data_IF_427496276825
#
_entry.id   IF_427496276825
#
_cell.length_a   1.000
_cell.length_b   1.000
_cell.length_c   1.000
_cell.angle_alpha   90.00
_cell.angle_beta   90.00
_cell.angle_gamma   90.00
#
_symmetry.space_group_name_H-M   'P 1'
#
loop_
_entity.id
_entity.type
_entity.pdbx_description
1 polymer ?
#
# COMPACT_ATOMS: atom_id res chain seq x y z
N UNK A 1 3.88 6.61 15.03
CA UNK A 1 3.96 6.75 13.57
C UNK A 1 4.57 8.31 12.93
N UNK A 2 5.39 8.09 12.12
CA UNK A 2 6.06 8.96 11.57
C UNK A 2 5.06 9.84 10.54
N UNK A 3 4.96 10.78 10.19
CA UNK A 3 4.13 11.44 9.15
C UNK A 3 3.92 10.56 7.89
N UNK A 4 5.19 10.39 7.23
CA UNK A 4 5.70 9.41 5.68
C UNK A 4 4.81 8.48 6.21
N UNK A 5 4.68 7.31 7.75
CA UNK A 5 3.88 6.60 7.53
C UNK A 5 2.76 6.47 7.59
N UNK A 6 2.55 7.68 7.98
CA UNK A 6 0.87 8.05 8.15
C UNK A 6 -0.03 8.31 6.75
N UNK A 7 0.75 8.62 5.68
CA UNK A 7 0.49 9.00 4.37
C UNK A 7 0.58 7.84 3.90
N UNK A 8 1.93 7.02 3.86
CA UNK A 8 1.58 5.58 3.24
C UNK A 8 0.24 4.61 3.60
N UNK A 9 0.27 4.66 4.88
CA UNK A 9 -0.86 4.09 5.57
C UNK A 9 -2.42 4.43 4.53
N UNK A 10 -2.72 5.67 5.16
CA UNK A 10 -3.80 6.64 4.31
C UNK A 10 -4.25 6.24 2.62
N UNK A 11 -2.88 5.71 2.10
CA UNK A 11 -2.70 5.76 0.85
C UNK A 11 -3.29 4.25 0.23
N UNK A 12 -2.61 3.19 1.23
CA UNK A 12 -2.94 2.10 1.71
C UNK A 12 -4.45 2.21 1.69
N UNK A 13 -5.21 2.69 2.43
CA UNK A 13 -6.44 2.32 2.79
C UNK A 13 -7.40 3.09 1.55
N UNK A 14 -7.16 3.58 1.21
CA UNK A 14 -8.00 4.24 0.33
C UNK A 14 -7.68 3.77 -1.45
N UNK A 15 -6.10 2.85 -1.77
CA UNK A 15 -6.14 2.12 -2.51
C UNK A 15 -7.03 0.21 -2.62
N UNK A 16 -7.07 0.45 -1.05
CA UNK A 16 -8.21 -0.93 -0.89
C UNK A 16 -9.49 -0.58 -1.22
N UNK A 17 -9.83 1.09 -0.64
CA UNK A 17 -11.32 1.38 -1.13
C UNK A 17 -11.47 1.66 -2.71
N UNK A 18 -10.61 1.63 -3.65
CA UNK A 18 -10.60 1.28 -5.23
C UNK A 18 -10.94 3.33 -5.39
N UNK A 19 -10.15 3.67 -4.94
CA UNK A 19 -10.44 5.33 -5.06
C UNK A 19 -9.07 6.04 -6.26
N UNK A 20 -9.36 6.17 -7.22
CA UNK A 20 -8.65 6.68 -8.06
C UNK A 20 -7.41 6.99 -7.71
N UNK A 21 -5.84 6.98 -8.07
CA UNK A 21 -5.01 7.05 -7.83
C UNK A 21 -4.43 8.96 -7.99
N UNK A 22 -5.34 9.81 -8.60
CA UNK A 22 -5.04 11.33 -9.15
C UNK A 22 -5.70 11.80 -8.16
N UNK A 23 -6.95 11.15 -7.42
CA UNK A 23 -7.82 11.41 -6.20
C UNK A 23 -6.49 11.56 -5.33
N UNK A 24 -5.85 10.07 -4.46
CA UNK A 24 -5.65 10.17 -3.37
C UNK A 24 -4.05 11.22 -3.60
N UNK A 25 -3.72 11.62 -4.49
CA UNK A 25 -2.38 12.31 -4.61
C UNK A 25 -3.01 13.57 -4.60
N UNK A 26 -4.25 14.17 -4.86
CA UNK A 26 -4.65 15.29 -3.92
C UNK A 26 -5.05 15.63 -2.70
N UNK A 27 -5.49 14.26 -1.68
CA UNK A 27 -5.85 13.96 -1.00
C UNK A 27 -4.73 14.04 0.52
N UNK A 28 -4.18 13.29 0.22
CA UNK A 28 -2.65 13.13 0.86
C UNK A 28 -1.64 13.95 0.63
N UNK A 29 -1.56 14.41 -0.58
CA UNK A 29 0.11 15.06 -0.96
C UNK A 29 0.95 14.52 -0.97
N UNK A 30 0.60 13.36 -1.63
CA UNK A 30 2.15 12.83 -1.93
C UNK A 30 1.92 12.63 -3.83
N UNK A 31 3.11 12.56 -4.24
CA UNK A 31 3.05 12.45 -5.14
C UNK A 31 2.57 11.30 -6.15
N UNK A 32 2.35 10.88 -7.57
CA UNK A 32 1.61 9.89 -8.48
C UNK A 32 2.44 8.53 -8.36
N UNK A 33 3.89 8.78 -8.75
CA UNK A 33 4.39 7.75 -8.68
C UNK A 33 4.64 7.39 -7.29
N UNK A 34 4.41 7.45 -5.96
CA UNK A 34 4.80 7.01 -4.68
C UNK A 34 3.38 6.22 -5.10
N UNK A 35 2.02 7.03 -5.02
CA UNK A 35 0.85 6.07 -5.11
C UNK A 35 0.49 4.81 -5.99
N UNK A 36 1.55 5.19 -7.38
CA UNK A 36 1.80 3.88 -8.37
C UNK A 36 2.64 2.72 -7.51
N UNK A 37 3.99 3.12 -6.76
CA UNK A 37 5.03 2.10 -6.22
C UNK A 37 3.98 1.28 -4.73
N UNK A 38 3.39 1.94 -4.04
CA UNK A 38 2.26 1.18 -3.26
C UNK A 38 1.45 0.73 -3.81
N UNK A 39 0.78 0.88 -4.77
CA UNK A 39 -0.11 0.06 -5.47
C UNK A 39 0.71 -1.22 -6.13
N UNK A 40 1.91 -0.98 -6.48
CA UNK A 40 2.65 -2.47 -7.15
C UNK A 40 3.17 -3.20 -6.34
N UNK A 41 3.19 -2.57 -4.59
CA UNK A 41 4.00 -3.12 -3.48
C UNK A 41 2.52 -4.28 -3.26
N UNK A 42 1.55 -3.39 -3.09
CA UNK A 42 0.14 -4.80 -2.42
C UNK A 42 0.29 -5.68 -3.34
N UNK A 43 0.07 -5.73 -4.59
CA UNK A 43 -0.12 -5.96 -6.01
C UNK A 43 0.59 -7.36 -5.58
N UNK A 44 1.94 -6.96 -5.20
CA UNK A 44 3.08 -7.77 -5.19
C UNK A 44 3.06 -8.79 -4.22
N UNK A 45 2.93 -8.49 -3.28
CA UNK A 45 1.97 -8.66 -1.65
C UNK A 45 0.77 -10.16 -2.14
N UNK A 46 -0.48 -9.27 -3.13
CA UNK A 46 -1.53 -10.61 -2.88
C UNK A 46 -0.82 -11.51 -3.93
N UNK A 47 0.11 -11.26 -5.23
CA UNK A 47 0.27 -12.15 -5.80
C UNK A 47 1.18 -13.08 -5.48
N UNK A 48 1.91 -13.09 -4.25
CA UNK A 48 3.41 -13.69 -3.68
C UNK A 48 3.16 -13.42 -2.21
N UNK A 49 2.47 -13.73 -1.24
CA UNK A 49 2.32 -13.34 0.06
C UNK A 49 3.68 -13.78 1.23
N UNK A 50 4.29 -14.45 0.50
CA UNK A 50 5.74 -14.98 0.76
C UNK A 50 6.89 -14.47 -0.02
N UNK A 51 6.57 -13.35 -0.84
CA UNK A 51 7.98 -13.01 -1.41
C UNK A 51 8.42 -11.65 -0.87
N UNK A 52 8.16 -11.16 0.11
CA UNK A 52 9.20 -10.28 0.66
C UNK A 52 9.35 -11.35 1.97
N UNK A 53 10.82 -11.54 2.20
CA UNK A 53 12.03 -12.12 2.92
C UNK A 53 11.98 -12.22 4.00
N UNK A 54 10.75 -12.20 4.69
CA UNK A 54 10.86 -11.98 6.07
C UNK A 54 10.54 -13.40 6.23
N UNK A 55 11.49 -14.40 7.02
CA UNK A 55 11.48 -15.77 7.45
C UNK A 55 10.30 -15.70 8.74
N UNK A 56 9.38 -17.31 8.25
CA UNK A 56 8.91 -17.27 9.58
C UNK A 56 7.73 -16.56 10.66
N UNK A 57 6.29 -16.58 9.86
CA UNK A 57 5.66 -17.27 10.74
C UNK A 57 4.12 -17.07 10.24
N UNK A 58 3.37 -18.17 10.41
CA UNK A 58 1.69 -17.73 10.91
C UNK A 58 1.24 -17.36 9.75
N UNK A 59 -0.10 -18.05 9.04
CA UNK A 59 -1.35 -18.30 8.75
C UNK A 59 -2.54 -16.99 9.66
N UNK A 60 -2.91 -15.99 8.78
CA UNK A 60 -3.49 -15.43 8.78
C UNK A 60 -4.86 -16.08 7.81
N UNK A 61 -5.91 -16.90 8.54
CA UNK A 61 -7.39 -16.81 7.41
C UNK A 61 -8.11 -15.50 7.47
N UNK A 62 -7.79 -14.94 5.72
CA UNK A 62 -8.67 -14.13 5.49
C UNK A 62 -9.89 -14.33 6.04
#
# INVERSE_FOLDING_TARGET
MSEQEMKRQRAIDLLCAQVDPKVITTQIKVSLATVYNIRKAMEAWIRSPGSLGLGDTTKTKW
#
